data_IF_947830268004
#
_entry.id   IF_947830268004
#
_cell.length_a   1.000
_cell.length_b   1.000
_cell.length_c   1.000
_cell.angle_alpha   90.00
_cell.angle_beta   90.00
_cell.angle_gamma   90.00
#
_symmetry.space_group_name_H-M   'P 1'
#
loop_
_entity.id
_entity.type
_entity.pdbx_description
1 polymer ?
#
# COMPACT_ATOMS: atom_id res chain seq x y z
N UNK A 1 -3.75 -12.03 -12.39
CA UNK A 1 -3.26 -11.91 -11.22
C UNK A 1 -4.13 -12.36 -9.88
N UNK A 2 -3.12 -13.26 -9.24
CA UNK A 2 -4.10 -13.58 -8.05
C UNK A 2 -3.60 -12.89 -6.74
N UNK A 3 -4.99 -12.45 -6.54
CA UNK A 3 -5.05 -11.27 -5.53
C UNK A 3 -4.89 -12.07 -3.97
N UNK A 4 -4.87 -13.83 -3.74
CA UNK A 4 -5.10 -14.45 -2.59
C UNK A 4 -3.72 -14.67 -2.39
N UNK A 5 -2.48 -14.95 -3.33
CA UNK A 5 -1.30 -14.93 -2.75
C UNK A 5 -0.87 -13.29 -2.68
N UNK A 6 -1.25 -12.38 -2.99
CA UNK A 6 -0.92 -10.49 -3.01
C UNK A 6 -1.27 -10.73 -1.60
N UNK A 7 -2.44 -10.67 -1.11
CA UNK A 7 -2.97 -10.80 0.39
C UNK A 7 -2.50 -11.42 1.13
N UNK A 8 -1.98 -13.01 1.26
CA UNK A 8 -1.91 -14.00 1.68
C UNK A 8 0.11 -13.43 2.36
N UNK A 9 0.74 -12.46 1.57
CA UNK A 9 1.97 -11.81 1.34
C UNK A 9 1.69 -10.94 2.34
N UNK A 10 0.55 -10.44 2.21
CA UNK A 10 0.48 -8.68 2.88
C UNK A 10 0.08 -9.52 4.67
N UNK A 11 -0.67 -10.43 4.35
CA UNK A 11 -1.24 -11.16 5.76
C UNK A 11 0.21 -11.33 6.80
N UNK A 12 1.04 -12.00 6.29
CA UNK A 12 2.62 -12.37 6.23
C UNK A 12 3.16 -11.35 7.15
N UNK A 13 3.53 -10.38 6.71
CA UNK A 13 4.28 -9.20 6.88
C UNK A 13 3.61 -8.43 7.94
N UNK A 14 2.38 -8.32 8.11
CA UNK A 14 1.69 -7.63 9.28
C UNK A 14 1.96 -7.95 10.71
N UNK A 15 2.43 -9.39 10.69
CA UNK A 15 2.69 -9.90 11.86
C UNK A 15 3.96 -9.43 12.48
N UNK A 16 4.57 -8.69 11.69
CA UNK A 16 6.03 -8.27 11.96
C UNK A 16 5.44 -6.50 12.12
N UNK A 17 4.67 -5.99 12.23
CA UNK A 17 4.46 -4.41 12.73
C UNK A 17 4.86 -4.48 14.08
N UNK A 18 5.51 -2.72 14.29
CA UNK A 18 5.87 -2.11 14.91
C UNK A 18 4.74 -1.55 15.86
N UNK A 19 3.77 -1.49 16.48
CA UNK A 19 2.69 -0.57 16.38
C UNK A 19 2.35 -0.76 18.21
N UNK A 20 3.06 -0.71 18.75
CA UNK A 20 2.77 -0.55 20.38
C UNK A 20 1.85 0.36 20.75
N UNK A 21 2.02 1.45 20.22
CA UNK A 21 0.75 2.65 20.77
C UNK A 21 -0.56 2.09 20.04
N UNK A 22 -1.31 1.75 18.93
CA UNK A 22 -2.24 1.92 18.33
C UNK A 22 -2.53 0.57 18.52
N UNK A 23 -1.68 -0.29 18.78
CA UNK A 23 -2.18 -1.98 19.28
C UNK A 23 -2.66 -2.51 17.54
N UNK A 24 -2.60 -1.64 15.92
CA UNK A 24 -3.44 -2.13 15.41
C UNK A 24 -2.39 -2.23 13.97
N UNK A 25 -1.98 -3.31 13.60
CA UNK A 25 -0.87 -4.05 12.65
C UNK A 25 -1.76 -3.72 11.43
N UNK A 26 -0.94 -3.46 10.74
CA UNK A 26 -1.36 -3.16 8.88
C UNK A 26 -0.22 -4.06 8.05
N UNK A 27 -0.35 -4.47 6.82
CA UNK A 27 0.37 -5.59 6.29
C UNK A 27 0.17 -4.97 4.87
N UNK A 28 0.83 -4.53 4.07
CA UNK A 28 0.92 -4.47 2.46
C UNK A 28 1.57 -5.27 1.45
N UNK A 29 1.59 -4.91 0.61
CA UNK A 29 2.06 -5.94 -0.59
C UNK A 29 1.90 -5.38 -1.50
N UNK A 30 3.17 -5.35 -2.42
CA UNK A 30 2.97 -4.47 -3.80
C UNK A 30 3.56 -5.62 -4.98
N UNK A 31 2.14 -5.83 -6.14
CA UNK A 31 3.18 -6.07 -7.46
C UNK A 31 4.33 -5.81 -7.54
N UNK A 32 4.65 -5.74 -8.94
CA UNK A 32 5.50 -5.15 -9.86
C UNK A 32 5.62 -5.70 -11.12
N UNK A 33 5.38 -5.36 -12.16
CA UNK A 33 5.61 -5.53 -13.72
C UNK A 33 6.73 -6.92 -14.16
N UNK A 34 7.69 -6.64 -13.23
CA UNK A 34 8.59 -7.98 -13.62
C UNK A 34 7.74 -9.32 -12.26
N UNK A 35 6.59 -9.02 -11.99
CA UNK A 35 6.28 -9.96 -11.42
C UNK A 35 6.36 -10.37 -9.39
N UNK A 36 7.53 -9.22 -9.03
CA UNK A 36 8.04 -9.57 -7.69
C UNK A 36 7.04 -8.85 -6.79
N UNK A 37 6.83 -9.26 -5.68
CA UNK A 37 5.86 -8.64 -4.76
C UNK A 37 7.00 -7.93 -3.47
N UNK A 38 6.38 -7.05 -3.00
CA UNK A 38 7.93 -6.08 -2.01
C UNK A 38 6.41 -6.10 -0.82
N UNK A 39 6.95 -5.97 0.40
CA UNK A 39 6.03 -6.35 1.40
C UNK A 39 5.93 -5.17 2.36
N UNK A 40 5.29 -4.66 3.45
CA UNK A 40 6.03 -3.71 4.15
C UNK A 40 4.53 -4.02 5.07
N UNK A 41 5.43 -3.50 6.33
CA UNK A 41 4.24 -3.45 7.51
C UNK A 41 4.32 -2.31 8.20
N UNK A 42 3.44 -1.52 9.09
CA UNK A 42 3.26 -0.46 9.77
C UNK A 42 4.88 -0.52 10.70
N UNK A 43 5.04 0.86 10.95
CA UNK A 43 6.34 1.24 12.11
C UNK A 43 5.29 2.63 12.90
N UNK A 44 4.99 2.64 14.06
CA UNK A 44 4.99 3.58 14.74
C UNK A 44 6.19 3.74 15.23
N UNK A 45 6.20 5.88 15.97
CA UNK A 45 6.88 6.20 16.77
C UNK A 45 6.46 7.00 17.90
N UNK A 46 6.80 6.87 19.37
CA UNK A 46 6.28 8.27 20.37
C UNK A 46 6.50 9.45 19.09
N UNK A 47 6.82 10.07 18.35
CA UNK A 47 6.40 11.17 17.72
C UNK A 47 5.80 10.95 16.73
N UNK A 48 4.28 10.55 16.79
CA UNK A 48 3.39 10.12 15.87
C UNK A 48 3.31 10.48 14.39
N UNK A 49 4.15 11.52 13.88
CA UNK A 49 4.22 12.11 12.79
C UNK A 49 5.34 11.30 11.71
N UNK A 50 6.14 10.43 12.50
CA UNK A 50 7.46 9.86 12.09
C UNK A 50 7.22 8.27 12.22
N UNK A 51 6.06 8.09 12.35
CA UNK A 51 5.65 6.84 11.96
C UNK A 51 5.31 6.70 10.41
N UNK A 52 5.55 5.38 9.85
CA UNK A 52 5.36 4.82 8.57
C UNK A 52 4.09 4.20 8.61
N UNK A 53 3.26 3.87 7.42
CA UNK A 53 2.42 3.24 6.66
C UNK A 53 2.95 1.99 6.73
N UNK A 54 2.17 1.04 6.17
CA UNK A 54 2.52 -0.45 5.57
C UNK A 54 3.07 -0.21 4.28
N UNK A 55 1.91 0.35 3.69
CA UNK A 55 2.03 0.84 1.83
C UNK A 55 3.18 1.52 1.73
N UNK A 56 3.69 2.59 2.81
CA UNK A 56 5.10 3.43 2.58
C UNK A 56 6.09 3.19 2.86
N UNK A 57 6.43 1.91 3.95
CA UNK A 57 7.40 0.60 4.10
C UNK A 57 7.59 -0.53 2.68
N UNK A 58 6.27 -0.72 2.70
CA UNK A 58 6.35 -1.26 1.21
C UNK A 58 6.91 -0.61 -0.16
N UNK A 59 6.48 0.64 -0.48
CA UNK A 59 7.12 0.97 -1.38
C UNK A 59 8.96 1.80 -1.03
N UNK A 60 9.24 1.38 -0.01
CA UNK A 60 10.46 1.69 0.26
C UNK A 60 11.17 0.39 -0.19
N UNK A 61 10.96 -0.68 0.49
CA UNK A 61 11.34 -2.00 0.09
C UNK A 61 11.11 -2.20 -1.69
N UNK A 62 10.36 -1.75 -2.20
CA UNK A 62 10.24 -1.44 -3.71
C UNK A 62 11.60 -1.05 -4.33
N UNK A 63 11.61 0.23 -4.19
CA UNK A 63 12.33 1.08 -4.09
C UNK A 63 14.06 0.56 -3.91
N UNK A 64 14.18 0.07 -3.08
CA UNK A 64 15.25 -1.02 -2.88
C UNK A 64 15.67 -1.78 -3.14
N UNK A 65 14.44 -2.73 -3.62
CA UNK A 65 15.18 -3.62 -4.49
C UNK A 65 15.11 -3.32 -6.74
N UNK A 66 15.33 -1.84 -6.11
CA UNK A 66 15.10 -1.30 -7.61
C UNK A 66 14.13 -1.27 -8.73
N UNK A 67 12.51 -1.55 -7.95
CA UNK A 67 11.81 -1.43 -9.22
C UNK A 67 11.20 -0.13 -8.90
N UNK A 68 10.28 0.59 -9.71
CA UNK A 68 9.86 1.79 -9.51
C UNK A 68 8.30 1.88 -10.05
N UNK A 69 7.78 0.73 -10.44
CA UNK A 69 6.45 1.13 -10.95
C UNK A 69 5.61 -0.27 -9.79
N UNK A 70 4.79 -0.46 -9.80
CA UNK A 70 3.29 -1.73 -9.15
C UNK A 70 2.53 -1.22 -10.22
N UNK A 71 1.89 -2.49 -10.13
CA UNK A 71 0.66 -2.96 -10.68
C UNK A 71 -0.42 -3.85 -10.24
N UNK A 72 -0.20 -3.71 -8.70
CA UNK A 72 -1.42 -4.31 -7.78
C UNK A 72 -1.22 -3.61 -6.80
N UNK A 73 -1.92 -3.75 -5.58
CA UNK A 73 -1.52 -3.57 -4.63
C UNK A 73 -2.26 -4.02 -3.59
N UNK A 74 -2.16 -5.24 -2.56
CA UNK A 74 -2.79 -5.51 -1.42
C UNK A 74 -2.81 -4.90 0.26
N UNK A 75 -3.71 -4.31 0.82
CA UNK A 75 -3.61 -3.82 1.99
C UNK A 75 -4.51 -4.72 3.11
N UNK A 76 -3.44 -5.22 4.25
CA UNK A 76 -4.42 -5.70 5.43
C UNK A 76 -4.75 -5.11 6.71
N UNK A 77 -5.21 -5.42 7.24
CA UNK A 77 -5.49 -4.63 8.84
C UNK A 77 -5.56 -5.67 9.72
N UNK A 78 -5.52 -5.66 11.01
CA UNK A 78 -5.74 -6.49 12.10
C UNK A 78 -7.22 -6.42 12.79
N UNK A 79 -8.00 -5.28 12.33
CA UNK A 79 -9.08 -5.35 12.35
C UNK A 79 -10.37 -6.24 11.29
N UNK A 80 -12.01 -6.30 12.15
CA UNK A 80 -13.06 -7.05 11.47
C UNK A 80 -13.04 -6.29 9.95
N UNK A 81 -12.94 -4.64 10.04
CA UNK A 81 -13.14 -4.54 8.79
C UNK A 81 -12.16 -4.50 7.31
N UNK A 82 -12.74 -4.57 6.17
CA UNK A 82 -11.85 -3.89 5.08
C UNK A 82 -10.48 -2.58 5.38
N UNK A 83 -9.31 -3.01 5.33
CA UNK A 83 -8.81 -2.00 5.22
C UNK A 83 -8.39 -1.35 4.42
N UNK A 84 -8.59 0.19 4.54
CA UNK A 84 -8.67 0.96 3.27
C UNK A 84 -7.18 1.70 3.69
N UNK A 85 -6.00 2.29 2.51
CA UNK A 85 -5.46 2.97 2.59
C UNK A 85 -5.71 4.51 3.12
N UNK A 86 -4.56 5.00 4.01
CA UNK A 86 -5.09 6.55 4.21
C UNK A 86 -4.85 7.11 3.39
N UNK A 87 -5.14 8.49 3.54
CA UNK A 87 -5.06 9.64 2.37
C UNK A 87 -3.77 10.07 1.64
N UNK A 88 -2.60 9.98 2.56
CA UNK A 88 -1.18 9.89 2.41
C UNK A 88 -0.84 9.14 1.88
N UNK A 89 -1.32 7.58 2.13
CA UNK A 89 -0.75 6.40 1.33
C UNK A 89 -1.40 6.46 -0.30
N UNK A 90 -2.76 6.55 -0.15
CA UNK A 90 -3.27 6.97 -1.20
C UNK A 90 -3.17 7.48 -2.36
N UNK A 91 -2.38 8.73 -1.72
CA UNK A 91 -1.16 9.88 -2.84
C UNK A 91 -0.14 8.78 -3.20
N UNK A 92 0.51 8.15 -2.26
CA UNK A 92 1.97 7.71 -2.55
C UNK A 92 2.02 6.29 -3.47
N UNK A 93 1.19 5.88 -3.26
CA UNK A 93 0.78 4.38 -4.10
C UNK A 93 0.62 4.94 -5.38
N UNK A 94 -0.47 6.06 -5.56
CA UNK A 94 -0.71 6.87 -6.96
C UNK A 94 0.49 7.37 -8.05
N UNK A 95 1.26 7.64 -7.08
CA UNK A 95 2.98 8.25 -7.62
C UNK A 95 3.27 6.89 -8.90
N UNK A 96 2.98 5.63 -7.94
CA UNK A 96 3.95 4.40 -8.47
C UNK A 96 2.80 3.50 -9.64
N UNK A 97 1.27 4.16 -9.70
CA UNK A 97 1.21 3.53 -10.65
C UNK A 97 -0.09 4.34 -11.31
N UNK A 98 -0.81 3.61 -11.85
CA UNK A 98 -1.98 4.51 -12.89
C UNK A 98 -3.32 4.13 -11.76
N UNK A 99 -4.38 5.00 -12.66
CA UNK A 99 -5.46 5.04 -11.47
C UNK A 99 -6.57 3.95 -11.67
N UNK A 100 -6.19 3.08 -12.91
CA UNK A 100 -7.16 1.31 -12.87
C UNK A 100 -6.17 0.68 -11.86
N UNK A 101 -5.11 1.02 -11.46
CA UNK A 101 -4.21 0.38 -10.44
C UNK A 101 -5.28 -0.56 -9.35
N UNK A 102 -5.63 -2.09 -9.56
CA UNK A 102 -6.26 -2.98 -8.61
C UNK A 102 -5.47 -2.75 -7.07
N UNK A 103 -6.30 -2.51 -5.85
CA UNK A 103 -6.12 -2.82 -4.56
C UNK A 103 -7.04 -3.53 -4.08
N UNK A 104 -6.48 -4.66 -3.69
CA UNK A 104 -6.98 -5.52 -2.68
C UNK A 104 -7.23 -5.00 -1.40
N UNK A 105 -8.19 -4.48 -0.59
CA UNK A 105 -8.73 -4.26 0.85
C UNK A 105 -9.04 -5.72 1.65
N UNK A 106 -8.53 -5.78 2.16
CA UNK A 106 -8.59 -7.04 3.43
C UNK A 106 -8.85 -6.88 4.60
N UNK A 107 -9.90 -6.99 5.08
CA UNK A 107 -9.65 -7.33 7.08
C UNK A 107 -9.20 -8.80 7.55
N UNK A 108 -9.15 -8.70 8.37
CA UNK A 108 -7.97 -9.45 9.09
C UNK A 108 -7.96 -11.19 9.01
N UNK A 109 -9.40 -11.55 8.76
CA UNK A 109 -9.55 -12.68 8.19
C UNK A 109 -9.24 -13.30 6.83
N UNK A 110 -8.65 -12.27 5.92
CA UNK A 110 -8.41 -12.49 4.81
C UNK A 110 -9.27 -12.27 3.71
N UNK A 111 -10.68 -11.82 3.72
CA UNK A 111 -11.93 -11.34 3.29
C UNK A 111 -11.15 -10.33 2.64
N UNK A 112 -10.92 -9.67 0.98
CA UNK A 112 -11.29 -8.67 0.50
C UNK A 112 -11.65 -8.46 -0.42
N UNK A 113 -12.42 -7.21 -0.87
CA UNK A 113 -12.63 -6.78 -1.92
C UNK A 113 -11.57 -5.81 -2.64
N UNK A 114 -11.54 -5.84 -4.36
CA UNK A 114 -10.24 -5.26 -4.97
C UNK A 114 -11.17 -3.89 -5.60
N UNK A 115 -10.99 -2.91 -4.92
CA UNK A 115 -10.87 -1.35 -6.13
C UNK A 115 -9.90 -1.08 -6.61
N UNK A 116 -10.16 0.38 -6.98
CA UNK A 116 -8.82 0.73 -8.31
C UNK A 116 -8.74 2.05 -7.07
N UNK A 117 -7.21 2.15 -7.33
CA UNK A 117 -6.33 4.06 -6.77
C UNK A 117 -7.09 4.85 -7.03
N UNK A 118 -8.06 5.04 -8.48
CA UNK A 118 -8.77 5.98 -8.98
C UNK A 118 -9.78 6.06 -8.08
N UNK A 119 -11.10 5.03 -7.86
CA UNK A 119 -12.09 5.42 -6.98
C UNK A 119 -11.74 5.32 -5.45
N UNK A 120 -10.44 5.23 -4.79
CA UNK A 120 -9.54 5.11 -3.47
C UNK A 120 -9.26 6.93 -3.74
N UNK A 121 -8.82 7.15 -4.35
CA UNK A 121 -8.02 8.69 -4.25
C UNK A 121 -9.40 9.23 -6.29
N UNK A 122 -10.25 9.94 -5.97
CA UNK A 122 -10.90 10.46 -7.23
C UNK A 122 -9.87 11.95 -7.60
N UNK A 123 -10.04 12.18 -8.96
CA UNK A 123 -9.18 13.31 -9.24
C UNK A 123 -7.57 13.84 -8.43
N UNK A 124 -6.82 12.46 -8.38
CA UNK A 124 -5.52 13.11 -7.73
C UNK A 124 -4.59 14.11 -8.23
N UNK A 125 -4.47 14.62 -6.71
CA UNK A 125 -2.79 15.68 -7.42
C UNK A 125 -1.86 14.17 -7.87
N UNK A 126 -0.89 14.97 -8.86
CA UNK A 126 0.26 14.42 -9.85
C UNK A 126 0.75 15.00 -10.94
N UNK A 127 1.74 14.48 -10.96
CA UNK A 127 2.81 15.34 -12.14
C UNK A 127 2.05 16.62 -13.47
N UNK A 128 0.88 15.72 -13.55
CA UNK A 128 0.46 17.11 -14.57
C UNK A 128 -0.33 18.39 -14.11
N UNK A 129 -0.19 18.46 -12.71
CA UNK A 129 -0.57 19.80 -11.86
C UNK A 129 0.63 20.38 -11.30
N UNK A 130 1.71 19.89 -11.58
CA UNK A 130 3.25 20.98 -11.66
C UNK A 130 3.68 21.58 -12.65
N UNK A 131 3.87 23.08 -12.34
CA UNK A 131 4.19 24.02 -13.94
C UNK A 131 5.43 23.24 -14.48
N UNK A 132 6.17 22.32 -13.79
CA UNK A 132 7.95 21.57 -14.62
C UNK A 132 7.72 20.98 -14.25
N UNK A 133 7.29 19.43 -14.39
CA UNK A 133 6.83 18.38 -14.33
C UNK A 133 7.47 17.84 -15.67
N UNK A 134 8.29 16.64 -15.73
CA UNK A 134 8.71 15.56 -17.17
C UNK A 134 7.45 15.21 -16.94
N UNK A 135 7.27 14.45 -18.64
CA UNK A 135 6.03 13.69 -18.79
C UNK A 135 6.05 12.45 -18.23
N UNK A 136 5.04 11.84 -17.78
CA UNK A 136 4.85 11.20 -16.80
C UNK A 136 5.00 9.31 -17.88
#
# INVERSE_FOLDING_TARGET
MDFKALVAAAMDIRSRAYAPYSNYHVGAALLTPSGKIFVGANVENAAYPQGACAETCAIGTMIAGGERRLTAVAVIGSGPDLCTPCGGCRQRLFEFGPAETPVAIAAADGTFEVITLGELLPRAFGPNHLPDAPPA
#
